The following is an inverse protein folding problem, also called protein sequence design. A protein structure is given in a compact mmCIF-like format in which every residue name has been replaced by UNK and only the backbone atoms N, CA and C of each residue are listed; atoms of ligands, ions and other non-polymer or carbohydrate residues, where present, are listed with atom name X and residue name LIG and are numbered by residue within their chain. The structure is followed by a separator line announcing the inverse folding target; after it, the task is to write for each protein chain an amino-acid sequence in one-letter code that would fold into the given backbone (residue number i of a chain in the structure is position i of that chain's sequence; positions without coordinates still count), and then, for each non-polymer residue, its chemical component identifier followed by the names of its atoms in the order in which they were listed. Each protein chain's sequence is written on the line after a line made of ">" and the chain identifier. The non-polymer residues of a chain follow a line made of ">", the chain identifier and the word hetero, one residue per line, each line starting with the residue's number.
data_IF_756840316172
#
_entry.id   IF_756840316172
#
_cell.length_a   1.000
_cell.length_b   1.000
_cell.length_c   1.000
_cell.angle_alpha   90.00
_cell.angle_beta   90.00
_cell.angle_gamma   90.00
#
_symmetry.space_group_name_H-M   'P 1'
#
loop_
_entity.id
_entity.type
_entity.pdbx_description
1 polymer ?
#
# COMPACT_ATOMS: atom_id res chain seq x y z
N UNK A 1 17.20 1.39 3.92
CA UNK A 1 17.96 2.69 3.89
C UNK A 1 18.96 2.41 5.42
N UNK A 2 20.56 2.43 4.88
CA UNK A 2 21.50 2.54 6.40
C UNK A 2 21.28 4.16 7.15
N UNK A 3 21.21 3.62 8.19
CA UNK A 3 20.91 4.30 9.74
C UNK A 3 21.21 5.73 9.61
N UNK A 4 23.23 6.12 9.13
CA UNK A 4 23.79 7.66 8.66
C UNK A 4 22.78 8.13 7.90
N UNK A 5 21.31 7.58 6.76
CA UNK A 5 20.99 8.69 5.74
C UNK A 5 19.44 8.98 6.32
N UNK A 6 19.26 8.32 6.93
CA UNK A 6 18.04 8.56 7.32
C UNK A 6 17.13 9.67 7.81
N UNK A 7 18.33 10.71 8.82
CA UNK A 7 18.15 11.89 8.57
C UNK A 7 18.00 12.96 7.31
N UNK A 8 18.59 12.82 6.58
CA UNK A 8 19.12 13.78 4.81
C UNK A 8 18.02 13.29 4.37
N UNK A 9 17.83 11.90 4.11
CA UNK A 9 16.27 11.55 3.40
C UNK A 9 15.26 11.94 4.16
N UNK A 10 14.96 12.14 5.34
CA UNK A 10 13.85 12.83 6.15
C UNK A 10 13.60 14.24 5.91
N UNK A 11 15.33 14.64 5.54
CA UNK A 11 14.87 16.39 5.46
C UNK A 11 14.27 16.54 3.74
N UNK A 12 15.07 15.45 2.53
CA UNK A 12 14.45 15.27 1.15
C UNK A 12 12.88 15.14 1.00
N UNK A 13 12.66 14.33 2.06
CA UNK A 13 11.00 13.70 1.51
C UNK A 13 10.09 15.45 2.01
N UNK A 14 10.37 16.27 3.59
CA UNK A 14 9.86 17.29 3.56
C UNK A 14 10.07 18.31 2.62
N UNK A 15 11.26 18.46 1.96
CA UNK A 15 11.40 19.69 1.38
C UNK A 15 11.03 19.37 0.22
N UNK A 16 10.65 18.31 -0.71
CA UNK A 16 10.11 17.28 -1.85
C UNK A 16 8.00 17.74 -1.64
N UNK A 17 7.87 17.51 -0.36
CA UNK A 17 6.66 17.57 -0.34
C UNK A 17 6.22 19.46 -0.02
N UNK A 18 6.99 20.03 0.70
CA UNK A 18 6.65 21.27 0.34
C UNK A 18 6.69 22.49 -1.02
N UNK A 19 7.54 21.56 -1.64
CA UNK A 19 7.84 22.34 -2.81
C UNK A 19 6.79 21.71 -4.00
N UNK A 20 6.46 20.61 -4.17
CA UNK A 20 5.80 20.07 -4.88
C UNK A 20 3.92 20.07 -4.60
N UNK A 21 3.88 19.88 -3.52
CA UNK A 21 2.57 19.98 -2.82
C UNK A 21 1.55 18.81 -3.18
N UNK A 22 2.44 18.11 -3.06
CA UNK A 22 2.32 16.19 -3.47
C UNK A 22 1.46 15.98 -2.08
N UNK A 23 0.41 15.33 -2.49
CA UNK A 23 0.05 13.92 -0.97
C UNK A 23 0.11 12.64 -1.04
N UNK A 24 1.03 12.37 -1.02
CA UNK A 24 1.87 10.80 -1.20
C UNK A 24 1.33 10.52 0.39
N UNK A 25 1.44 8.97 0.02
CA UNK A 25 1.85 8.01 1.23
C UNK A 25 3.24 7.96 1.86
N UNK A 26 3.54 8.23 3.06
CA UNK A 26 4.36 8.30 3.32
C UNK A 26 4.95 6.89 4.27
N UNK A 27 5.99 5.93 3.87
CA UNK A 27 6.37 5.44 4.71
C UNK A 27 7.37 5.73 6.42
N UNK A 28 7.86 5.41 7.46
CA UNK A 28 8.12 5.88 8.37
C UNK A 28 8.90 4.83 9.07
N UNK A 29 9.92 4.80 9.89
CA UNK A 29 10.57 4.18 10.33
C UNK A 29 9.59 3.37 11.15
N UNK A 30 10.37 2.15 11.33
CA UNK A 30 9.50 1.10 12.93
C UNK A 30 9.72 1.60 13.88
N UNK A 31 8.04 0.88 15.07
CA UNK A 31 8.22 1.78 15.72
C UNK A 31 9.04 1.45 16.88
N UNK A 32 10.19 -0.12 16.72
CA UNK A 32 10.48 0.08 17.54
C UNK A 32 12.66 0.71 17.18
N UNK A 33 12.29 1.47 16.47
CA UNK A 33 13.63 2.48 15.82
C UNK A 33 13.64 4.16 16.76
N UNK A 34 14.71 4.32 16.77
CA UNK A 34 14.88 6.07 17.31
C UNK A 34 14.35 6.82 16.52
N UNK A 35 14.01 6.39 15.22
CA UNK A 35 13.95 7.41 14.32
C UNK A 35 12.41 7.87 13.73
N UNK A 36 11.49 7.09 14.01
CA UNK A 36 10.06 6.97 14.32
C UNK A 36 9.28 8.23 14.91
N UNK A 37 9.43 8.44 15.69
CA UNK A 37 9.33 10.16 16.39
C UNK A 37 9.50 10.97 15.52
N UNK A 38 10.99 11.40 15.20
CA UNK A 38 11.30 12.33 14.58
C UNK A 38 10.78 12.42 13.27
N UNK A 39 10.35 11.25 12.57
CA UNK A 39 9.78 11.35 10.81
C UNK A 39 7.97 11.96 11.46
N UNK A 40 7.55 11.00 12.39
CA UNK A 40 6.24 11.63 12.43
C UNK A 40 6.26 13.02 12.91
N UNK A 41 7.48 13.55 14.04
CA UNK A 41 7.16 15.01 13.69
C UNK A 41 7.52 15.96 12.50
N UNK A 42 8.25 15.62 12.08
CA UNK A 42 8.37 16.43 10.72
C UNK A 42 7.31 16.05 9.24
N UNK A 43 6.03 15.31 9.96
CA UNK A 43 5.28 14.73 8.64
C UNK A 43 4.70 15.53 9.19
N UNK A 44 3.81 16.13 10.78
CA UNK A 44 2.90 16.45 11.47
C UNK A 44 2.45 17.65 10.76
N UNK A 45 3.06 18.52 10.34
CA UNK A 45 2.50 20.04 9.69
C UNK A 45 2.68 19.71 7.96
N UNK A 46 2.62 18.55 7.47
CA UNK A 46 2.79 18.53 6.17
C UNK A 46 1.37 17.99 5.49
N UNK A 47 0.65 17.83 4.22
CA UNK A 47 -0.15 17.32 3.61
C UNK A 47 0.30 15.69 3.21
N UNK A 48 -0.38 14.67 3.55
CA UNK A 48 -0.05 14.06 3.11
C UNK A 48 -1.10 12.74 2.76
N UNK A 49 -1.44 11.75 2.04
CA UNK A 49 -2.73 10.96 1.96
C UNK A 49 -2.86 9.87 3.49
N UNK A 50 -1.62 9.94 3.92
CA UNK A 50 -1.30 8.77 5.00
C UNK A 50 -0.32 8.53 5.42
N UNK A 51 0.53 7.68 6.49
CA UNK A 51 1.51 6.64 6.40
C UNK A 51 1.27 4.80 6.43
N UNK A 52 2.28 4.56 5.84
CA UNK A 52 3.21 3.37 6.03
C UNK A 52 3.88 3.10 7.33
N UNK A 53 2.77 2.05 8.02
CA UNK A 53 4.21 1.76 9.30
C UNK A 53 4.33 0.77 8.87
N UNK A 54 5.78 0.14 8.82
CA UNK A 54 6.13 -1.18 8.58
C UNK A 54 6.21 -1.90 10.19
N UNK A 55 6.18 -3.03 10.31
CA UNK A 55 6.28 -3.84 11.28
C UNK A 55 5.54 -3.58 12.11
N UNK A 56 4.16 -3.61 12.19
CA UNK A 56 3.19 -3.42 12.75
C UNK A 56 2.58 -5.17 13.42
N UNK A 57 3.13 -5.26 14.13
CA UNK A 57 2.63 -6.68 15.05
C UNK A 57 1.27 -7.01 15.82
N UNK A 58 1.77 -6.18 16.15
CA UNK A 58 -0.17 -5.77 17.27
C UNK A 58 -0.76 -4.61 17.17
N UNK A 59 -2.21 -4.25 17.57
CA UNK A 59 -2.85 -3.06 17.46
C UNK A 59 -2.17 -1.98 18.06
N UNK A 60 -1.28 -2.21 19.36
CA UNK A 60 -0.80 -1.36 20.28
C UNK A 60 0.29 -0.60 19.29
N UNK A 61 0.68 -1.10 18.54
CA UNK A 61 1.44 -0.57 17.76
C UNK A 61 1.45 1.36 16.53
N UNK A 62 -0.26 0.47 16.45
CA UNK A 62 -0.63 2.09 16.10
C UNK A 62 -1.36 2.71 16.84
N UNK A 63 -1.74 2.99 18.03
CA UNK A 63 -2.23 3.13 19.49
C UNK A 63 -1.44 4.37 19.90
N UNK A 64 -0.12 4.29 19.60
CA UNK A 64 0.65 5.42 20.16
C UNK A 64 1.13 6.35 18.84
N UNK A 65 0.89 5.86 17.55
CA UNK A 65 0.95 6.61 16.44
C UNK A 65 -0.41 7.46 16.90
N UNK A 66 -1.44 7.12 16.58
CA UNK A 66 -3.02 8.05 16.90
C UNK A 66 -2.76 9.03 17.81
N UNK A 67 -2.08 8.86 18.96
CA UNK A 67 -2.36 9.76 19.74
C UNK A 67 -0.90 10.82 19.30
N UNK A 68 -0.06 10.93 18.86
CA UNK A 68 0.69 11.68 18.12
C UNK A 68 0.09 12.28 16.94
N UNK A 69 -0.49 11.43 15.90
CA UNK A 69 -1.36 12.19 14.94
C UNK A 69 -2.79 11.07 14.70
N UNK A 70 -3.87 12.19 15.14
CA UNK A 70 -5.21 11.75 15.45
C UNK A 70 -6.05 11.88 14.28
N UNK A 71 -5.71 12.28 13.45
CA UNK A 71 -6.30 12.88 11.79
C UNK A 71 -5.30 11.76 10.65
N UNK A 72 -4.54 10.67 10.97
CA UNK A 72 -3.51 10.13 10.12
C UNK A 72 -4.64 8.99 9.41
N UNK A 73 -4.74 8.87 7.71
CA UNK A 73 -5.00 7.85 7.77
C UNK A 73 -3.68 6.67 7.68
N UNK A 74 -3.95 5.79 8.21
CA UNK A 74 -2.60 4.36 8.39
C UNK A 74 -3.03 3.30 7.77
N UNK A 75 -1.54 3.27 7.21
CA UNK A 75 -1.32 1.95 6.12
C UNK A 75 -0.35 1.00 6.89
N UNK A 76 -0.79 -0.16 7.72
CA UNK A 76 -0.33 -1.05 8.31
C UNK A 76 0.57 -1.99 7.54
N UNK A 77 1.93 -2.60 7.01
CA UNK A 77 2.51 -3.08 6.44
C UNK A 77 3.02 -4.60 7.17
N UNK A 78 2.00 -5.52 7.09
CA UNK A 78 2.14 -6.63 7.74
C UNK A 78 3.13 -7.63 7.21
N UNK A 79 4.38 -7.69 7.45
CA UNK A 79 5.54 -8.30 7.30
C UNK A 79 5.97 -9.36 8.44
N UNK A 80 5.66 -9.47 9.10
CA UNK A 80 6.16 -10.30 10.34
C UNK A 80 4.82 -11.81 10.53
N UNK A 81 5.36 -12.42 10.91
CA UNK A 81 4.27 -13.96 11.42
C UNK A 81 3.25 -13.16 12.37
N UNK A 82 3.49 -12.83 13.42
CA UNK A 82 2.70 -11.71 14.34
C UNK A 82 1.88 -11.30 13.79
N UNK A 83 2.12 -10.05 13.10
CA UNK A 83 1.26 -9.05 12.40
C UNK A 83 0.31 -9.99 11.32
N UNK A 84 0.64 -10.70 10.72
CA UNK A 84 -0.13 -11.84 10.08
C UNK A 84 -1.46 -11.95 11.11
N UNK A 85 -0.86 -13.27 12.31
CA UNK A 85 -1.81 -13.41 13.27
C UNK A 85 -2.90 -12.47 13.82
N UNK A 86 -2.53 -11.10 13.97
CA UNK A 86 -3.28 -10.42 14.21
C UNK A 86 -3.87 -9.62 13.20
N UNK A 87 -3.75 -10.03 12.14
CA UNK A 87 -4.19 -8.93 11.03
C UNK A 87 -5.62 -8.35 10.87
N UNK A 88 -6.63 -9.13 11.10
CA UNK A 88 -7.91 -8.76 11.61
C UNK A 88 -8.02 -7.83 12.63
N UNK A 89 -7.05 -7.68 14.00
CA UNK A 89 -6.76 -6.69 15.33
C UNK A 89 -6.84 -5.42 14.78
N UNK A 90 -5.55 -5.68 14.06
CA UNK A 90 -4.51 -4.06 13.14
C UNK A 90 -5.96 -3.81 12.55
N UNK A 91 -6.22 -4.21 11.54
CA UNK A 91 -6.82 -3.68 10.45
C UNK A 91 -8.70 -3.08 11.23
N UNK A 92 -8.59 -3.52 12.28
CA UNK A 92 -10.11 -3.29 13.38
C UNK A 92 -9.71 -1.60 13.95
N UNK A 93 -8.36 -0.92 13.45
CA UNK A 93 -8.04 -0.09 13.89
C UNK A 93 -8.74 0.83 13.75
N UNK A 94 -8.94 2.00 14.75
CA UNK A 94 -9.82 3.22 14.17
C UNK A 94 -8.86 4.38 13.18
N UNK A 95 -8.92 4.43 11.77
CA UNK A 95 -7.80 5.45 10.99
C UNK A 95 -7.21 4.66 10.47
N UNK A 96 -7.41 2.86 10.16
CA UNK A 96 -6.82 1.87 9.53
C UNK A 96 -7.58 2.08 8.05
N UNK A 97 -6.86 2.64 7.01
CA UNK A 97 -7.11 2.79 5.49
C UNK A 97 -7.37 1.20 5.02
N UNK A 98 -6.26 0.73 5.14
CA UNK A 98 -5.88 -0.41 4.11
C UNK A 98 -4.61 -0.99 4.86
N UNK A 99 -4.54 -2.69 4.19
CA UNK A 99 -3.39 -3.40 5.05
C UNK A 99 -2.50 -3.15 3.23
N UNK A 100 -0.81 -3.30 3.79
CA UNK A 100 -0.13 -3.64 2.60
C UNK A 100 0.45 -5.28 3.42
N UNK A 101 1.29 -5.82 2.18
CA UNK A 101 1.80 -7.05 2.17
C UNK A 101 3.42 -6.85 2.28
N UNK A 102 4.12 -6.96 3.15
CA UNK A 102 5.81 -7.55 3.08
C UNK A 102 5.62 -8.40 2.79
N UNK A 103 6.46 -9.04 1.78
CA UNK A 103 6.37 -10.76 1.67
C UNK A 103 7.91 -10.62 1.82
N UNK A 104 8.92 -10.17 1.40
CA UNK A 104 10.17 -10.74 2.03
C UNK A 104 10.50 -10.71 3.20
N UNK A 105 10.35 -9.57 3.75
CA UNK A 105 10.51 -9.73 5.42
C UNK A 105 9.67 -10.33 6.19
N UNK A 106 8.15 -10.73 5.80
CA UNK A 106 7.83 -11.96 6.38
C UNK A 106 8.33 -13.23 6.26
N UNK A 107 9.19 -13.57 5.09
CA UNK A 107 9.62 -14.84 4.62
C UNK A 107 11.12 -15.01 5.38
N UNK A 108 11.79 -13.81 5.92
CA UNK A 108 12.66 -13.75 6.89
C UNK A 108 12.32 -13.58 7.85
N UNK A 109 10.99 -13.33 8.62
CA UNK A 109 10.69 -13.47 10.11
C UNK A 109 10.28 -14.91 10.24
N UNK A 110 9.73 -15.53 9.47
CA UNK A 110 9.17 -16.77 9.27
C UNK A 110 10.54 -18.04 9.32
N UNK A 111 11.57 -17.43 8.72
CA UNK A 111 12.44 -18.19 8.17
C UNK A 111 12.44 -19.24 7.48
N UNK A 112 11.94 -19.31 6.28
CA UNK A 112 11.32 -19.87 5.20
C UNK A 112 11.76 -18.74 3.80
N UNK A 113 12.51 -19.94 2.84
CA UNK A 113 13.43 -18.98 1.88
C UNK A 113 12.22 -18.46 0.69
N UNK A 114 12.39 -17.30 0.22
CA UNK A 114 11.35 -16.57 -0.80
C UNK A 114 11.88 -16.76 -1.89
N UNK A 115 10.75 -17.45 -2.96
CA UNK A 115 9.31 -16.86 -2.79
C UNK A 115 8.78 -19.01 -2.13
N UNK A 116 8.17 -18.41 -0.58
CA UNK A 116 7.05 -19.83 -0.95
C UNK A 116 5.74 -19.88 -0.81
N UNK A 117 5.12 -21.03 -2.25
CA UNK A 117 3.66 -20.24 -2.60
C UNK A 117 2.92 -20.43 -1.28
N UNK A 118 3.01 -21.55 -0.15
CA UNK A 118 2.05 -21.82 0.50
C UNK A 118 1.90 -20.49 1.55
N UNK A 119 2.76 -19.98 1.45
CA UNK A 119 3.24 -18.91 2.96
C UNK A 119 2.24 -17.60 2.22
N UNK A 120 2.78 -17.42 0.99
CA UNK A 120 2.22 -16.09 0.17
C UNK A 120 0.72 -16.57 -0.10
N UNK A 121 0.10 -17.47 0.06
CA UNK A 121 -1.13 -17.51 -0.13
C UNK A 121 -2.02 -17.86 0.94
N UNK A 122 -1.35 -18.00 2.22
CA UNK A 122 -2.08 -18.11 3.55
C UNK A 122 -1.65 -16.78 3.65
N UNK A 123 -0.88 -15.82 3.80
CA UNK A 123 -0.87 -14.09 3.70
C UNK A 123 -1.81 -13.45 3.19
N UNK A 124 -1.47 -13.68 1.88
CA UNK A 124 -2.90 -12.91 0.97
C UNK A 124 -4.56 -13.20 1.24
N UNK A 125 -4.48 -14.44 1.40
CA UNK A 125 -6.15 -14.85 2.32
C UNK A 125 -6.49 -14.31 3.36
N UNK A 126 -6.06 -14.62 4.52
CA UNK A 126 -5.58 -13.92 5.47
C UNK A 126 -5.44 -12.35 5.81
N UNK A 127 -4.82 -11.07 5.20
CA UNK A 127 -4.98 -9.96 4.58
C UNK A 127 -6.22 -9.42 3.71
N UNK A 128 -7.01 -10.53 3.23
CA UNK A 128 -7.99 -10.10 2.26
C UNK A 128 -9.75 -10.10 3.28
N UNK A 129 -9.96 -11.50 4.46
CA UNK A 129 -10.15 -11.53 5.34
C UNK A 129 -10.33 -10.39 6.84
N UNK A 130 -8.90 -10.11 6.82
CA UNK A 130 -9.46 -9.03 7.99
C UNK A 130 -9.80 -7.68 7.48
N UNK A 131 -9.44 -7.57 6.59
CA UNK A 131 -9.47 -6.48 5.71
C UNK A 131 -11.19 -6.27 5.23
N UNK A 132 -11.65 -7.51 5.23
CA UNK A 132 -13.15 -7.73 5.08
C UNK A 132 -13.97 -7.42 6.25
N UNK A 133 -13.20 -8.43 7.29
CA UNK A 133 -14.24 -8.61 8.58
C UNK A 133 -14.11 -7.16 9.17
N UNK A 134 -12.75 -6.31 9.32
CA UNK A 134 -13.11 -4.72 9.46
C UNK A 134 -13.62 -3.70 8.70
N UNK A 135 -14.37 -3.64 7.83
CA UNK A 135 -14.54 -3.23 6.44
C UNK A 135 -13.97 -2.01 5.77
N UNK A 136 -12.29 -2.17 5.81
CA UNK A 136 -11.99 -1.30 4.85
C UNK A 136 -11.09 -1.95 3.46
N UNK A 137 -10.27 -1.30 3.02
CA UNK A 137 -10.20 -1.42 1.38
C UNK A 137 -9.73 -2.85 1.55
N UNK A 138 -9.54 -3.02 0.36
CA UNK A 138 -8.90 -4.61 0.20
C UNK A 138 -7.49 -4.05 0.53
N UNK A 139 -6.46 -5.39 0.15
CA UNK A 139 -5.28 -5.04 0.73
C UNK A 139 -4.32 -4.84 -0.70
N UNK A 140 -3.18 -4.18 -0.09
CA UNK A 140 -2.27 -4.17 -1.17
C UNK A 140 -1.20 -5.04 -1.40
N UNK A 141 -0.60 -6.08 -2.65
CA UNK A 141 0.06 -6.88 -2.72
C UNK A 141 1.44 -6.65 -2.49
N UNK A 142 2.58 -7.64 -1.69
CA UNK A 142 3.66 -7.10 -1.97
C UNK A 142 4.59 -6.80 -3.33
N UNK A 143 5.77 -5.91 -3.47
CA UNK A 143 6.28 -5.51 -4.77
C UNK A 143 7.08 -6.89 -5.36
N UNK A 144 7.25 -7.08 -6.66
CA UNK A 144 7.80 -8.50 -6.94
C UNK A 144 9.21 -7.33 -7.52
N UNK A 145 10.31 -8.50 -6.69
CA UNK A 145 11.81 -8.22 -6.69
C UNK A 145 12.62 -7.96 -8.15
N UNK A 146 12.13 -8.68 -8.78
CA UNK A 146 13.03 -8.08 -10.56
C UNK A 146 12.63 -7.16 -11.07
N UNK A 147 13.67 -6.35 -11.13
CA UNK A 147 13.39 -4.81 -11.47
C UNK A 147 14.02 -4.57 -12.77
N UNK A 148 14.04 -5.69 -13.61
CA UNK A 148 14.37 -5.68 -15.14
C UNK A 148 13.44 -6.90 -15.84
N UNK A 149 13.22 -7.53 -15.54
CA UNK A 149 12.71 -8.89 -15.98
C UNK A 149 10.85 -8.41 -16.09
N UNK A 150 10.54 -7.42 -16.72
CA UNK A 150 9.06 -6.88 -16.42
C UNK A 150 7.75 -7.67 -16.79
N UNK A 151 8.71 -8.58 -17.77
CA UNK A 151 7.29 -9.83 -18.88
C UNK A 151 6.84 -10.39 -17.28
N UNK A 152 7.67 -11.50 -16.04
CA UNK A 152 7.70 -12.06 -14.92
C UNK A 152 6.72 -11.19 -14.32
N UNK A 153 7.12 -10.01 -14.15
CA UNK A 153 6.18 -8.89 -13.19
C UNK A 153 4.66 -8.75 -13.63
N UNK A 154 4.80 -8.92 -15.18
CA UNK A 154 3.36 -9.09 -15.43
C UNK A 154 2.41 -9.73 -15.33
N UNK A 155 3.38 -11.15 -15.52
CA UNK A 155 2.86 -12.61 -15.18
C UNK A 155 2.41 -13.01 -13.94
N UNK A 156 3.28 -12.80 -12.88
CA UNK A 156 3.14 -12.80 -11.61
C UNK A 156 1.08 -11.74 -11.26
N UNK A 157 1.60 -10.43 -11.66
CA UNK A 157 0.91 -9.26 -11.45
C UNK A 157 -0.78 -9.95 -11.98
N UNK A 158 -0.62 -10.49 -12.93
CA UNK A 158 -1.93 -11.46 -13.70
C UNK A 158 -2.63 -12.55 -12.52
N UNK A 159 -1.65 -13.11 -12.23
CA UNK A 159 -1.92 -14.80 -11.29
C UNK A 159 -2.47 -13.92 -10.15
N UNK A 160 -2.21 -12.91 -9.74
CA UNK A 160 -2.51 -11.94 -7.93
C UNK A 160 -3.41 -11.15 -8.15
N UNK A 161 -3.54 -10.86 -9.39
CA UNK A 161 -4.64 -9.42 -9.20
C UNK A 161 -5.97 -9.64 -9.46
N UNK A 162 -6.52 -11.39 -9.10
CA UNK A 162 -7.69 -12.08 -9.24
C UNK A 162 -8.30 -12.03 -7.38
N UNK A 163 -7.72 -12.66 -7.08
CA UNK A 163 -8.40 -12.52 -5.67
C UNK A 163 -8.25 -11.66 -4.90
N UNK A 164 -9.07 -10.83 -4.31
CA UNK A 164 -9.16 -10.05 -3.05
C UNK A 164 -8.55 -8.46 -3.09
N UNK A 165 -7.67 -8.42 -4.21
CA UNK A 165 -6.86 -7.43 -3.70
C UNK A 165 -6.74 -5.99 -4.03
N UNK A 166 -6.16 -5.13 -3.83
CA UNK A 166 -6.82 -3.72 -4.65
C UNK A 166 -5.58 -3.35 -5.69
N UNK A 167 -4.37 -4.05 -4.91
CA UNK A 167 -3.15 -4.01 -5.92
C UNK A 167 -2.06 -4.01 -6.27
N UNK A 168 -1.03 -3.59 -6.26
CA UNK A 168 0.58 -4.54 -5.88
C UNK A 168 1.50 -3.16 -5.49
N UNK A 169 2.66 -3.53 -4.67
CA UNK A 169 3.38 -2.61 -4.36
C UNK A 169 4.42 -2.35 -6.12
N UNK A 170 4.86 -1.40 -6.37
CA UNK A 170 5.82 -1.49 -7.20
C UNK A 170 6.87 -0.88 -6.52
N UNK A 171 8.36 -1.58 -7.16
CA UNK A 171 9.77 -0.58 -6.63
C UNK A 171 10.58 0.04 -7.65
N UNK A 172 10.41 -0.42 -8.77
CA UNK A 172 10.87 0.12 -10.22
C UNK A 172 9.51 0.85 -10.78
N UNK A 173 10.04 2.02 -11.52
CA UNK A 173 8.88 2.48 -12.48
C UNK A 173 8.29 1.80 -13.52
N UNK A 174 9.17 0.77 -13.82
CA UNK A 174 8.56 0.00 -15.25
C UNK A 174 7.85 -1.11 -14.84
N UNK A 175 7.42 -1.20 -13.48
CA UNK A 175 6.50 -1.97 -13.14
C UNK A 175 5.19 -1.38 -13.19
N UNK A 176 5.19 -0.38 -12.85
CA UNK A 176 3.85 0.72 -12.79
C UNK A 176 2.74 -0.22 -14.53
N UNK A 177 3.34 0.09 -14.92
CA UNK A 177 2.04 -0.11 -16.39
C UNK A 177 1.53 -1.71 -16.24
N UNK A 178 2.46 -2.67 -15.84
CA UNK A 178 2.15 -4.34 -15.86
C UNK A 178 0.71 -4.24 -14.45
N UNK A 179 1.72 -3.81 -12.99
CA UNK A 179 0.53 -3.71 -12.30
C UNK A 179 -0.18 -2.93 -12.84
N UNK A 180 -0.46 -1.73 -13.41
CA UNK A 180 -1.82 -1.35 -13.42
C UNK A 180 -2.66 -1.64 -14.40
N UNK A 181 -2.63 -2.36 -15.65
CA UNK A 181 -3.14 -3.54 -16.26
C UNK A 181 -3.87 -4.76 -15.42
N UNK A 182 -2.57 -5.16 -15.13
CA UNK A 182 -3.39 -6.31 -14.29
C UNK A 182 -4.46 -6.34 -13.76
N UNK A 183 -4.65 -5.28 -12.85
CA UNK A 183 -5.67 -4.77 -11.79
C UNK A 183 -6.05 -4.24 -12.16
N UNK A 184 -6.45 -3.59 -13.49
CA UNK A 184 -7.64 -3.14 -14.46
C UNK A 184 -8.99 -4.63 -14.18
N UNK A 185 -9.86 -4.10 -14.32
CA UNK A 185 -11.59 -4.44 -14.04
C UNK A 185 -11.43 -4.67 -15.75
N UNK A 186 -12.09 -6.24 -16.08
CA UNK A 186 -12.33 -6.20 -17.33
C UNK A 186 -13.57 -5.91 -17.97
N UNK A 187 -13.64 -5.78 -19.34
CA UNK A 187 -15.40 -5.46 -19.70
C UNK A 187 -16.21 -6.28 -19.21
N UNK A 188 -16.45 -7.12 -18.87
CA UNK A 188 -17.14 -7.96 -18.17
C UNK A 188 -17.65 -7.52 -16.82
N UNK A 189 -16.78 -7.15 -16.25
CA UNK A 189 -17.10 -6.72 -14.89
C UNK A 189 -17.41 -5.52 -14.53
N UNK A 190 -17.08 -4.44 -15.70
CA UNK A 190 -17.88 -3.09 -15.69
C UNK A 190 -18.74 -3.42 -16.17
N UNK A 191 -19.45 -3.90 -17.20
CA UNK A 191 -20.47 -4.49 -17.92
C UNK A 191 -21.66 -4.36 -16.56
N UNK A 192 -21.58 -5.52 -15.71
CA UNK A 192 -22.06 -6.28 -14.76
C UNK A 192 -21.87 -5.41 -13.58
N UNK A 193 -21.40 -4.15 -12.99
CA UNK A 193 -21.07 -3.62 -12.22
C UNK A 193 -22.52 -2.43 -12.78
N UNK A 194 -22.77 -2.22 -14.02
CA UNK A 194 -23.56 -1.02 -14.59
C UNK A 194 -24.74 -1.60 -14.73
N UNK A 195 -25.17 -3.28 -14.87
CA UNK A 195 -26.23 -3.71 -15.19
C UNK A 195 -26.92 -4.05 -13.62
N UNK A 196 -26.35 -3.94 -13.09
CA UNK A 196 -26.72 -4.34 -11.30
C UNK A 196 -27.30 -2.96 -10.88
N UNK A 197 -26.98 -1.86 -11.69
CA UNK A 197 -28.22 -0.58 -11.34
C UNK A 197 -27.48 0.56 -9.82
N UNK A 198 -26.65 -0.44 -9.06
CA UNK A 198 -25.62 0.10 -7.75
C UNK A 198 -24.92 0.94 -8.37
N UNK A 199 -24.70 1.25 -9.86
CA UNK A 199 -23.33 2.38 -10.02
C UNK A 199 -23.82 3.19 -11.16
N UNK A 200 -24.82 3.39 -11.13
CA UNK A 200 -26.28 4.13 -12.06
C UNK A 200 -25.92 6.11 -11.81
N UNK A 201 -25.26 5.83 -10.39
CA UNK A 201 -24.81 7.56 -10.18
C UNK A 201 -24.31 7.61 -9.52
N UNK A 202 -23.11 8.07 -9.79
CA UNK A 202 -21.78 8.49 -8.22
C UNK A 202 -20.85 8.40 -9.27
N UNK A 203 -19.33 8.92 -8.57
CA UNK A 203 -18.28 8.93 -9.02
C UNK A 203 -17.88 7.26 -8.37
N UNK A 204 -17.01 6.72 -9.09
CA UNK A 204 -16.11 5.51 -8.41
C UNK A 204 -16.10 5.85 -7.13
N UNK A 205 -17.19 4.99 -5.43
CA UNK A 205 -16.60 5.15 -4.68
C UNK A 205 -17.89 5.31 -3.63
N UNK A 206 -19.10 5.57 -4.36
CA UNK A 206 -20.43 5.61 -3.52
C UNK A 206 -21.17 4.75 -3.94
N UNK A 207 -20.73 3.51 -3.26
CA UNK A 207 -22.15 2.02 -3.32
C UNK A 207 -22.34 2.09 -1.60
N UNK A 208 -23.23 2.04 -1.14
CA UNK A 208 -23.67 1.67 -0.24
C UNK A 208 -23.17 0.05 0.60
N UNK A 209 -22.78 0.49 2.25
CA UNK A 209 -22.37 -0.56 2.76
C UNK A 209 -23.44 -1.91 2.70
N UNK A 210 -22.92 -2.70 2.09
CA UNK A 210 -23.76 -4.28 1.86
C UNK A 210 -23.86 -4.66 0.77
N UNK A 211 -23.59 -3.61 -0.69
CA UNK A 211 -23.86 -3.65 -1.99
C UNK A 211 -22.57 -4.95 -1.99
N UNK A 212 -22.58 -6.51 -2.58
CA UNK A 212 -21.89 -7.24 -3.14
C UNK A 212 -21.12 -6.79 -4.49
N UNK A 213 -20.54 -5.10 -4.40
CA UNK A 213 -19.58 -5.09 -5.77
C UNK A 213 -17.92 -5.19 -5.32
N UNK A 214 -18.15 -7.05 -4.90
CA UNK A 214 -16.53 -7.22 -4.50
C UNK A 214 -15.47 -6.51 -5.61
N UNK A 215 -15.73 -6.19 -6.76
CA UNK A 215 -14.46 -5.45 -7.62
C UNK A 215 -14.67 -4.09 -7.98
N UNK A 216 -15.76 -3.53 -7.62
CA UNK A 216 -15.15 -1.95 -7.47
C UNK A 216 -14.95 -1.10 -6.55
N UNK A 217 -15.58 -1.81 -4.98
CA UNK A 217 -15.00 -1.63 -3.63
C UNK A 217 -13.46 -1.57 -3.49
N UNK A 218 -12.63 -2.95 -4.29
CA UNK A 218 -11.44 -3.52 -4.47
C UNK A 218 -10.26 -2.52 -5.14
N UNK A 219 -10.54 -1.39 -5.89
CA UNK A 219 -9.64 -1.37 -7.21
C UNK A 219 -9.98 0.16 -7.18
N UNK A 220 -9.62 1.00 -5.74
CA UNK A 220 -9.29 2.46 -6.13
C UNK A 220 -8.28 2.59 -5.65
N UNK A 221 -7.36 3.37 -6.73
CA UNK A 221 -5.98 3.79 -6.97
C UNK A 221 -6.45 5.10 -6.34
N UNK A 222 -5.38 5.34 -5.33
CA UNK A 222 -5.20 6.62 -4.50
C UNK A 222 -4.00 7.32 -5.14
N UNK A 223 -3.99 7.07 -6.52
CA UNK A 223 -3.11 8.00 -7.41
C UNK A 223 -4.70 8.92 -7.99
N UNK A 224 -4.41 10.50 -7.49
CA UNK A 224 -4.83 11.42 -7.80
C UNK A 224 -4.29 11.20 -9.31
N UNK A 225 -5.43 11.92 -10.49
CA UNK A 225 -4.60 11.45 -11.85
C UNK A 225 -4.09 12.78 -12.31
N UNK A 226 -2.26 12.14 -12.59
CA UNK A 226 -1.74 12.58 -13.21
C UNK A 226 -2.08 13.18 -14.59
N UNK A 227 -2.02 14.38 -14.98
CA UNK A 227 -3.02 15.20 -16.16
C UNK A 227 -1.67 14.72 -17.16
N UNK A 228 -2.69 14.01 -18.28
CA UNK A 228 -1.42 14.26 -18.97
C UNK A 228 -0.57 14.86 -19.53
N UNK A 229 0.35 15.49 -19.49
CA UNK A 229 1.37 16.87 -19.64
C UNK A 229 2.77 16.57 -18.31
N UNK A 230 2.45 16.20 -17.48
CA UNK A 230 3.20 15.78 -16.58
C UNK A 230 4.90 15.38 -16.57
N UNK A 231 5.26 15.80 -17.54
CA UNK A 231 6.54 15.39 -17.82
C UNK A 231 7.43 15.98 -17.32
N UNK A 232 7.94 15.83 -16.11
CA UNK A 232 8.78 16.62 -15.12
C UNK A 232 9.63 15.54 -14.63
N UNK A 233 10.83 15.23 -15.11
CA UNK A 233 12.00 14.19 -15.08
C UNK A 233 12.58 14.87 -16.33
N UNK A 234 13.19 16.40 -15.93
CA UNK A 234 14.78 16.40 -16.06
C UNK A 234 15.24 16.99 -14.84
N UNK A 235 16.47 16.25 -14.49
CA UNK A 235 17.35 17.04 -13.55
C UNK A 235 17.78 15.61 -12.53
N UNK A 236 17.83 14.51 -12.94
CA UNK A 236 18.83 13.80 -11.73
C UNK A 236 20.30 13.58 -12.21
N UNK A 237 21.41 14.49 -11.50
CA UNK A 237 22.77 14.35 -12.19
C UNK A 237 23.65 13.01 -12.03
N UNK A 238 24.02 12.29 -13.21
CA UNK A 238 24.52 11.28 -13.22
C UNK A 238 25.76 11.38 -12.13
N UNK A 239 25.83 10.65 -11.31
CA UNK A 239 27.35 10.25 -10.79
C UNK A 239 28.12 9.30 -11.19
N UNK A 240 29.00 9.51 -12.12
CA UNK A 240 30.35 8.89 -12.09
C UNK A 240 30.60 8.96 -11.35
N UNK A 241 30.58 7.25 -11.38
CA UNK A 241 32.32 6.17 -10.86
C UNK A 241 31.68 5.41 -9.84
#
# INVERSE_FOLDING_TARGET
>A
MAPKHKFAAREAVVRWLQETGHEPLVRVNAGDSPYQADDLAALGSLRVAGVIVPKVNTPRDLHALRVGWPAATLFPLIETAQGLEHATEIASVPGVGQLLLGALDLHADCGIDYPHPALLEHARLGLVLASRCAGIVAPIDTPHPAVREFEEVAKYARAFARPGFAGKLCIHPGQIASVADAFRPSEEQLQWARADGRCARGRLGECPAGAHCGIARARRPMARRLRPGDTALRGVPQMRR
#
